data_IF_722488557281
#
_entry.id   IF_722488557281
#
_cell.length_a   1.000
_cell.length_b   1.000
_cell.length_c   1.000
_cell.angle_alpha   90.00
_cell.angle_beta   90.00
_cell.angle_gamma   90.00
#
_symmetry.space_group_name_H-M   'P 1'
#
loop_
_entity.id
_entity.type
_entity.pdbx_description
1 polymer ?
#
# COMPACT_ATOMS: atom_id res chain seq x y z
N UNK A 1 -56.04 33.37 -37.68
CA UNK A 1 -55.01 32.28 -36.28
C UNK A 1 -53.73 32.36 -36.90
N UNK A 2 -52.77 32.64 -36.10
CA UNK A 2 -51.04 33.16 -36.51
C UNK A 2 -50.73 31.73 -36.13
N UNK A 3 -50.54 30.93 -37.31
CA UNK A 3 -49.33 29.94 -37.70
C UNK A 3 -48.13 29.65 -37.06
N UNK A 4 -47.30 30.86 -37.14
CA UNK A 4 -45.82 31.05 -35.96
C UNK A 4 -46.14 30.91 -34.79
N UNK A 5 -47.76 31.36 -34.58
CA UNK A 5 -47.76 31.21 -32.68
C UNK A 5 -48.05 29.77 -32.17
N UNK A 6 -49.01 29.03 -33.11
CA UNK A 6 -49.60 27.63 -33.21
C UNK A 6 -47.98 26.96 -33.13
N UNK A 7 -47.18 27.06 -33.85
CA UNK A 7 -46.16 26.44 -34.07
C UNK A 7 -45.29 26.37 -32.78
N UNK A 8 -45.01 27.62 -32.71
CA UNK A 8 -44.22 28.15 -31.59
C UNK A 8 -44.53 27.05 -30.15
N UNK A 9 -46.00 27.05 -29.97
CA UNK A 9 -47.02 26.59 -29.21
C UNK A 9 -46.16 25.22 -28.98
N UNK A 10 -46.28 24.42 -29.87
CA UNK A 10 -46.10 23.38 -30.08
C UNK A 10 -44.69 22.84 -29.64
N UNK A 11 -44.00 23.55 -30.39
CA UNK A 11 -42.17 23.30 -30.15
C UNK A 11 -42.10 23.68 -28.66
N UNK A 12 -42.59 24.88 -27.88
CA UNK A 12 -42.37 24.90 -26.32
C UNK A 12 -42.79 23.78 -25.74
N UNK A 13 -44.27 23.36 -26.24
CA UNK A 13 -44.23 22.01 -24.79
C UNK A 13 -43.73 20.78 -25.81
N UNK A 14 -43.35 20.46 -26.67
CA UNK A 14 -42.56 19.28 -26.97
C UNK A 14 -40.96 19.31 -26.18
N UNK A 15 -40.72 20.89 -26.10
CA UNK A 15 -39.18 20.92 -25.15
C UNK A 15 -38.65 19.82 -24.17
N UNK A 16 -39.85 19.82 -23.03
CA UNK A 16 -39.94 18.44 -22.10
C UNK A 16 -40.96 17.97 -21.86
N UNK A 17 -41.49 16.80 -21.88
CA UNK A 17 -42.41 15.82 -21.83
C UNK A 17 -42.10 14.84 -20.73
N UNK A 18 -43.29 14.52 -20.21
CA UNK A 18 -42.75 12.86 -19.70
C UNK A 18 -43.39 11.51 -20.55
N UNK A 19 -42.90 10.71 -19.83
CA UNK A 19 -43.53 9.39 -20.78
C UNK A 19 -42.99 8.20 -20.10
N UNK A 20 -43.43 6.52 -20.70
CA UNK A 20 -42.97 5.17 -19.99
C UNK A 20 -42.20 4.41 -20.91
N UNK A 21 -41.29 4.38 -20.77
CA UNK A 21 -40.63 3.44 -21.72
C UNK A 21 -41.18 2.09 -21.85
N UNK A 22 -41.34 1.81 -23.54
CA UNK A 22 -42.33 0.67 -24.02
C UNK A 22 -41.43 -0.18 -24.80
N UNK A 23 -40.33 -0.09 -25.22
CA UNK A 23 -39.34 -0.36 -25.90
C UNK A 23 -37.44 -0.21 -25.13
N UNK A 24 -36.81 -0.92 -25.16
CA UNK A 24 -35.50 -1.08 -24.36
C UNK A 24 -34.19 -1.79 -26.00
N UNK A 25 -33.69 -1.13 -26.67
CA UNK A 25 -32.52 -2.04 -27.26
C UNK A 25 -31.13 -1.93 -26.70
N UNK A 26 -30.37 -2.66 -26.01
CA UNK A 26 -29.92 -3.00 -25.14
C UNK A 26 -28.38 -2.57 -26.20
N UNK A 27 -28.61 -3.58 -27.50
CA UNK A 27 -27.60 -3.43 -28.32
C UNK A 27 -26.71 -2.10 -28.99
N UNK A 28 -28.01 -1.12 -29.34
CA UNK A 28 -27.56 0.25 -29.27
C UNK A 28 -27.56 1.09 -28.23
N UNK A 29 -28.10 0.78 -27.08
CA UNK A 29 -28.28 1.48 -26.33
C UNK A 29 -29.51 2.91 -26.32
N UNK A 30 -30.38 2.02 -27.14
CA UNK A 30 -31.30 3.07 -27.44
C UNK A 30 -33.15 2.74 -26.51
N UNK A 31 -33.92 3.54 -26.88
CA UNK A 31 -35.28 2.99 -25.91
C UNK A 31 -36.65 3.61 -27.13
N UNK A 32 -37.20 3.71 -26.85
CA UNK A 32 -38.51 3.97 -27.11
C UNK A 32 -39.78 4.59 -25.95
N UNK A 33 -40.15 5.77 -26.09
CA UNK A 33 -41.27 5.90 -25.03
C UNK A 33 -42.51 6.52 -25.36
N UNK A 34 -43.89 5.98 -24.77
CA UNK A 34 -44.76 6.64 -24.86
C UNK A 34 -45.21 7.47 -24.32
N UNK A 35 -45.57 8.84 -24.94
CA UNK A 35 -46.00 10.42 -24.55
C UNK A 35 -47.32 10.70 -24.56
N UNK A 36 -47.83 10.79 -24.25
CA UNK A 36 -49.44 11.43 -24.21
C UNK A 36 -49.96 10.17 -25.72
N UNK A 37 -50.18 10.37 -26.41
CA UNK A 37 -50.43 9.89 -27.41
C UNK A 37 -50.35 9.53 -29.27
N UNK A 38 -48.69 9.45 -28.64
CA UNK A 38 -47.77 8.98 -29.23
C UNK A 38 -46.55 8.17 -28.51
N UNK A 39 -45.77 7.51 -29.86
CA UNK A 39 -44.57 6.80 -29.45
C UNK A 39 -43.37 7.08 -30.10
N UNK A 40 -42.37 7.30 -29.64
CA UNK A 40 -41.06 7.67 -29.73
C UNK A 40 -40.41 6.98 -30.66
N UNK A 41 -40.07 7.22 -31.89
CA UNK A 41 -38.68 6.39 -32.82
C UNK A 41 -37.45 5.82 -31.52
N UNK A 42 -36.39 5.43 -31.93
CA UNK A 42 -35.60 4.78 -31.12
C UNK A 42 -34.66 6.17 -30.90
N UNK A 43 -34.44 6.77 -29.70
CA UNK A 43 -34.03 7.47 -28.35
C UNK A 43 -32.43 6.97 -27.84
N UNK A 44 -31.75 7.63 -27.66
CA UNK A 44 -30.79 7.16 -26.79
C UNK A 44 -31.22 8.05 -25.18
N UNK A 45 -30.83 6.94 -24.58
CA UNK A 45 -30.95 7.76 -22.77
C UNK A 45 -29.78 8.30 -22.35
N UNK A 46 -29.76 9.30 -21.69
CA UNK A 46 -28.57 9.70 -20.28
C UNK A 46 -28.11 9.16 -19.62
N UNK A 47 -27.17 8.78 -19.02
CA UNK A 47 -26.32 7.95 -17.73
C UNK A 47 -25.80 9.00 -17.68
N UNK A 48 -25.06 8.31 -16.10
CA UNK A 48 -24.69 9.08 -15.63
C UNK A 48 -22.65 9.80 -16.21
N UNK A 49 -21.81 8.75 -16.92
CA UNK A 49 -20.80 9.16 -17.82
C UNK A 49 -20.71 8.45 -18.93
N UNK A 50 -20.56 9.30 -20.05
CA UNK A 50 -20.55 8.30 -21.21
C UNK A 50 -19.12 9.66 -22.25
N UNK A 51 -17.88 9.50 -21.43
CA UNK A 51 -16.50 9.50 -21.76
C UNK A 51 -15.67 8.42 -21.99
N UNK A 52 -14.45 8.62 -21.37
CA UNK A 52 -13.58 7.86 -20.92
C UNK A 52 -14.02 6.74 -19.60
N UNK A 53 -14.53 7.27 -18.66
CA UNK A 53 -15.28 6.40 -17.63
C UNK A 53 -16.95 6.42 -18.83
N UNK A 54 -17.48 5.34 -18.29
CA UNK A 54 -18.86 5.07 -18.97
C UNK A 54 -19.32 4.28 -17.83
N UNK A 55 -20.73 4.86 -17.61
CA UNK A 55 -22.15 3.82 -16.81
C UNK A 55 -22.75 3.40 -17.76
N UNK A 56 -23.36 2.08 -17.51
CA UNK A 56 -24.40 1.24 -18.16
C UNK A 56 -25.45 0.95 -17.18
N UNK A 57 -26.37 1.46 -17.16
CA UNK A 57 -27.53 0.99 -16.32
C UNK A 57 -29.41 1.43 -17.58
N UNK A 58 -29.22 0.17 -18.51
CA UNK A 58 -30.72 -0.06 -19.08
C UNK A 58 -32.06 0.70 -18.57
N UNK A 59 -32.42 1.24 -18.97
CA UNK A 59 -33.83 1.82 -18.17
C UNK A 59 -34.80 0.29 -18.65
N UNK A 60 -36.20 0.30 -17.64
CA UNK A 60 -36.67 -1.10 -18.16
C UNK A 60 -38.03 -0.26 -18.83
N UNK A 61 -38.60 -1.58 -19.40
CA UNK A 61 -40.28 -1.59 -19.72
C UNK A 61 -40.62 -1.15 -18.42
N UNK A 62 -41.97 0.16 -18.48
CA UNK A 62 -42.53 0.57 -17.48
C UNK A 62 -42.37 1.49 -16.97
N UNK A 63 -40.93 2.04 -17.20
CA UNK A 63 -40.09 3.05 -16.64
C UNK A 63 -40.63 4.74 -16.78
N UNK A 64 -40.88 5.41 -15.62
CA UNK A 64 -41.18 6.40 -16.18
C UNK A 64 -40.18 7.66 -16.14
N UNK A 65 -40.41 8.37 -17.68
CA UNK A 65 -39.20 8.95 -17.74
C UNK A 65 -39.12 10.82 -18.65
N UNK A 66 -38.46 11.79 -18.81
CA UNK A 66 -38.29 12.69 -19.55
C UNK A 66 -37.84 12.64 -20.59
N UNK A 67 -38.90 13.12 -21.47
CA UNK A 67 -38.22 13.24 -22.80
C UNK A 67 -37.27 15.10 -22.99
N UNK A 68 -36.22 15.26 -23.43
CA UNK A 68 -35.40 16.30 -23.19
C UNK A 68 -35.58 17.02 -24.99
N UNK A 69 -36.10 17.16 -25.96
CA UNK A 69 -36.35 17.58 -27.17
C UNK A 69 -35.39 19.24 -27.34
N UNK A 70 -34.42 18.77 -28.41
CA UNK A 70 -33.80 20.01 -29.07
C UNK A 70 -34.63 20.75 -30.13
N UNK A 71 -35.07 21.75 -29.84
CA UNK A 71 -35.47 22.36 -30.48
C UNK A 71 -37.13 22.74 -30.52
N UNK A 72 -37.62 21.17 -29.67
CA UNK A 72 -39.02 20.74 -29.63
C UNK A 72 -39.26 19.97 -30.10
N UNK A 73 -38.72 19.22 -31.21
CA UNK A 73 -38.90 18.24 -32.22
C UNK A 73 -38.75 16.96 -30.87
N UNK A 74 -39.51 16.18 -31.53
CA UNK A 74 -39.28 14.90 -30.95
C UNK A 74 -38.35 14.02 -31.17
N UNK A 75 -37.87 13.61 -32.22
CA UNK A 75 -37.10 12.97 -33.10
C UNK A 75 -35.25 13.05 -33.00
N UNK A 76 -35.20 13.99 -32.26
CA UNK A 76 -34.09 14.64 -31.89
C UNK A 76 -34.23 14.48 -30.13
N UNK A 77 -34.57 13.85 -29.36
CA UNK A 77 -34.94 13.53 -28.30
C UNK A 77 -33.82 13.02 -27.61
N UNK A 78 -33.40 13.34 -26.00
CA UNK A 78 -32.82 12.22 -25.14
C UNK A 78 -33.65 12.14 -24.42
N UNK A 79 -33.63 10.75 -23.91
CA UNK A 79 -34.39 10.29 -22.75
C UNK A 79 -33.64 10.18 -21.12
N UNK A 80 -34.40 10.64 -20.31
CA UNK A 80 -33.73 10.75 -18.86
C UNK A 80 -34.13 10.01 -17.90
N UNK A 81 -34.01 8.93 -17.56
CA UNK A 81 -34.09 8.38 -16.32
C UNK A 81 -33.55 8.91 -14.79
N UNK A 82 -34.34 9.03 -14.07
CA UNK A 82 -35.83 8.32 -13.61
C UNK A 82 -36.92 9.13 -13.15
N UNK A 83 -37.71 8.68 -12.66
CA UNK A 83 -39.15 9.22 -12.35
C UNK A 83 -39.66 8.29 -11.31
N UNK A 84 -40.37 8.44 -10.31
CA UNK A 84 -40.43 7.23 -9.27
C UNK A 84 -42.61 7.01 -9.67
N UNK A 85 -42.37 6.30 -9.52
CA UNK A 85 -44.24 5.83 -9.87
C UNK A 85 -44.79 5.07 -9.13
N UNK A 86 -46.06 4.55 -9.49
CA UNK A 86 -46.67 3.77 -8.10
C UNK A 86 -46.02 2.16 -8.66
N UNK A 87 -45.65 1.86 -10.22
CA UNK A 87 -45.23 0.64 -9.98
C UNK A 87 -44.00 0.26 -9.61
N UNK A 88 -43.12 1.55 -10.10
CA UNK A 88 -41.70 1.58 -9.55
C UNK A 88 -41.38 3.12 -8.20
N UNK A 89 -41.94 2.29 -7.17
CA UNK A 89 -42.13 3.35 -5.70
C UNK A 89 -40.47 3.46 -5.26
N UNK A 90 -40.06 4.86 -4.72
CA UNK A 90 -38.84 4.64 -3.86
C UNK A 90 -38.72 4.12 -3.31
N UNK A 91 -37.68 3.00 -3.30
CA UNK A 91 -37.00 2.25 -2.91
C UNK A 91 -36.41 2.18 -0.62
N UNK A 92 -36.60 3.52 -0.84
CA UNK A 92 -36.13 4.26 0.84
C UNK A 92 -36.65 5.35 1.01
N UNK A 93 -36.89 5.48 2.19
CA UNK A 93 -37.33 6.32 3.40
C UNK A 93 -36.30 7.53 3.94
N UNK A 94 -34.66 6.92 3.37
CA UNK A 94 -33.61 7.52 4.55
C UNK A 94 -33.33 9.04 4.02
N UNK A 95 -33.12 10.05 4.07
CA UNK A 95 -32.60 10.98 3.79
C UNK A 95 -31.35 11.40 3.72
N UNK A 96 -30.25 10.04 4.10
CA UNK A 96 -29.16 10.08 4.23
C UNK A 96 -28.11 9.03 3.13
N UNK A 97 -29.40 7.91 3.16
CA UNK A 97 -28.63 6.45 2.82
C UNK A 97 -28.54 6.67 0.67
N UNK A 98 -27.14 6.39 0.58
CA UNK A 98 -27.16 5.73 -1.06
C UNK A 98 -28.46 4.45 -0.99
N UNK A 99 -29.29 4.16 -1.55
CA UNK A 99 -29.68 2.78 -1.60
C UNK A 99 -29.70 2.39 -2.77
N UNK A 100 -29.87 1.36 -3.28
CA UNK A 100 -30.23 0.81 -4.55
C UNK A 100 -30.48 -0.54 -4.57
N UNK A 101 -31.87 -1.42 -5.20
CA UNK A 101 -32.05 -2.33 -5.01
C UNK A 101 -32.53 -3.26 -6.62
N UNK A 102 -32.03 -4.40 -6.74
CA UNK A 102 -31.86 -5.40 -7.91
C UNK A 102 -33.06 -5.70 -8.06
N UNK A 103 -34.13 -5.98 -9.34
CA UNK A 103 -34.87 -6.82 -9.70
C UNK A 103 -34.71 -8.52 -9.04
N UNK A 104 -33.58 -8.89 -8.73
CA UNK A 104 -33.40 -10.29 -7.92
C UNK A 104 -33.70 -10.15 -6.28
N UNK A 105 -33.96 -9.67 -6.00
CA UNK A 105 -34.47 -8.78 -4.41
C UNK A 105 -32.80 -8.60 -3.37
N UNK A 106 -31.25 -8.47 -4.16
CA UNK A 106 -30.18 -7.84 -3.97
C UNK A 106 -30.21 -6.90 -3.41
N UNK A 107 -29.21 -6.04 -2.92
CA UNK A 107 -29.17 -4.65 -1.87
C UNK A 107 -27.81 -4.35 -2.10
N UNK A 108 -27.53 -2.92 -2.62
CA UNK A 108 -26.22 -2.35 -2.11
C UNK A 108 -26.93 -1.21 -1.79
N UNK A 109 -26.32 -1.11 -0.01
CA UNK A 109 -26.76 0.38 0.75
C UNK A 109 -25.84 1.14 1.25
N UNK A 110 -25.28 2.60 1.14
CA UNK A 110 -24.52 2.78 2.24
C UNK A 110 -25.37 3.56 3.41
N UNK A 111 -25.37 3.68 4.75
CA UNK A 111 -26.00 4.38 5.68
C UNK A 111 -25.22 5.32 6.43
N UNK A 112 -24.73 6.74 6.45
CA UNK A 112 -24.19 7.76 6.93
C UNK A 112 -24.63 7.62 8.73
N UNK A 113 -25.83 7.57 8.63
CA UNK A 113 -26.17 7.16 10.21
C UNK A 113 -25.93 6.69 11.34
N UNK A 114 -25.80 5.34 10.25
CA UNK A 114 -24.63 4.48 11.14
C UNK A 114 -23.64 3.99 10.66
N UNK A 115 -22.95 4.51 9.65
CA UNK A 115 -21.76 4.25 8.87
C UNK A 115 -21.55 2.65 8.29
N UNK A 116 -22.61 2.15 8.20
CA UNK A 116 -23.06 0.97 7.37
C UNK A 116 -22.84 0.85 6.13
N UNK A 117 -21.85 0.22 5.29
CA UNK A 117 -22.02 -0.78 3.40
C UNK A 117 -22.42 -2.15 3.89
N UNK A 118 -23.89 -2.03 3.43
CA UNK A 118 -24.09 -2.98 3.02
C UNK A 118 -25.03 -4.07 1.73
N UNK A 119 -24.09 -4.69 1.60
CA UNK A 119 -24.38 -6.00 0.34
C UNK A 119 -24.53 -7.09 0.55
N UNK A 120 -26.33 -7.64 0.59
CA UNK A 120 -27.37 -8.88 0.49
C UNK A 120 -28.08 -8.86 -0.68
N UNK A 121 -28.57 -11.08 -0.93
CA UNK A 121 -29.45 -10.96 -1.58
C UNK A 121 -28.40 -11.36 -2.82
N UNK A 122 -27.15 -11.09 -2.90
CA UNK A 122 -26.60 -11.78 -4.04
C UNK A 122 -26.28 -13.47 -3.99
N UNK A 123 -25.84 -13.90 -4.96
CA UNK A 123 -25.41 -15.17 -5.24
C UNK A 123 -24.11 -15.24 -4.85
N UNK A 124 -23.08 -14.33 -5.86
CA UNK A 124 -21.49 -14.42 -5.93
C UNK A 124 -21.24 -12.94 -5.66
N UNK A 125 -19.66 -12.91 -4.93
CA UNK A 125 -18.98 -11.60 -5.51
C UNK A 125 -17.47 -12.11 -5.48
N UNK A 126 -17.07 -11.20 -6.58
CA UNK A 126 -15.66 -11.61 -7.09
C UNK A 126 -15.16 -10.10 -6.92
N UNK A 127 -13.68 -10.06 -6.50
CA UNK A 127 -12.52 -8.93 -6.09
C UNK A 127 -12.13 -9.36 -7.07
N UNK A 128 -11.18 -8.75 -7.84
CA UNK A 128 -9.55 -9.52 -8.72
C UNK A 128 -8.71 -8.02 -9.24
N UNK A 129 -8.10 -8.49 -8.31
CA UNK A 129 -7.08 -7.42 -8.49
C UNK A 129 -5.56 -7.92 -8.99
N UNK A 130 -4.56 -6.88 -9.95
CA UNK A 130 -3.22 -7.66 -10.28
C UNK A 130 -2.28 -7.52 -9.56
N UNK A 131 -2.09 -6.64 -8.22
CA UNK A 131 -1.12 -5.97 -7.50
C UNK A 131 -1.73 -6.82 -6.04
N UNK A 132 -2.87 -5.91 -5.20
CA UNK A 132 -3.11 -6.54 -3.98
C UNK A 132 -4.93 -6.02 -3.92
N UNK A 133 -5.00 -6.82 -2.73
CA UNK A 133 -6.71 -6.38 -2.26
C UNK A 133 -5.80 -6.01 -0.58
N UNK A 134 -6.28 -5.03 -0.08
CA UNK A 134 -5.63 -4.20 1.25
C UNK A 134 -7.64 -4.25 1.91
N UNK A 135 -7.62 -4.89 3.19
CA UNK A 135 -9.04 -4.87 4.46
C UNK A 135 -7.97 -4.50 5.81
N UNK A 136 -8.52 -3.53 6.45
CA UNK A 136 -8.33 -3.19 7.58
C UNK A 136 -9.52 -2.70 8.32
N UNK A 137 -9.88 -3.49 9.42
CA UNK A 137 -10.96 -2.91 10.70
C UNK A 137 -10.44 -3.47 11.78
N UNK A 138 -11.08 -2.94 13.31
CA UNK A 138 -10.49 -3.37 14.37
C UNK A 138 -10.43 -4.94 14.67
N UNK A 139 -12.22 -5.51 14.16
CA UNK A 139 -12.56 -6.88 13.39
C UNK A 139 -12.86 -6.98 12.55
N UNK A 140 -12.63 -8.29 12.04
CA UNK A 140 -12.67 -9.18 10.65
C UNK A 140 -13.26 -10.07 11.01
N UNK A 141 -14.44 -10.58 10.16
CA UNK A 141 -15.33 -11.83 10.49
C UNK A 141 -15.72 -12.67 9.30
N UNK A 142 -14.87 -13.76 9.36
CA UNK A 142 -15.68 -14.93 7.94
C UNK A 142 -16.16 -15.74 8.57
N UNK A 143 -17.38 -15.92 8.18
CA UNK A 143 -18.80 -17.07 8.50
C UNK A 143 -18.43 -17.94 7.01
N UNK A 144 -18.38 -18.87 7.02
CA UNK A 144 -18.64 -19.83 5.66
C UNK A 144 -18.92 -20.95 6.29
N UNK A 145 -20.33 -21.65 5.66
CA UNK A 145 -21.03 -22.99 5.82
C UNK A 145 -20.06 -24.32 5.87
N UNK A 146 -19.42 -23.78 4.91
CA UNK A 146 -18.90 -25.05 3.68
C UNK A 146 -17.20 -24.95 4.16
N UNK A 147 -15.96 -23.89 3.58
CA UNK A 147 -15.26 -23.81 3.71
C UNK A 147 -14.42 -22.41 3.67
N UNK A 148 -13.32 -22.04 4.00
CA UNK A 148 -12.70 -20.71 3.73
C UNK A 148 -11.31 -21.75 3.08
N UNK A 149 -11.25 -21.17 2.24
CA UNK A 149 -9.98 -21.43 1.36
C UNK A 149 -8.41 -20.21 0.83
N UNK A 150 -7.42 -20.49 1.30
CA UNK A 150 -6.24 -19.56 1.11
C UNK A 150 -5.59 -20.12 0.26
N UNK A 151 -5.70 -19.83 -1.17
CA UNK A 151 -4.88 -20.47 -1.88
C UNK A 151 -3.59 -20.06 -2.52
N UNK A 152 -2.95 -19.47 -1.46
CA UNK A 152 -1.15 -18.39 -1.45
C UNK A 152 -0.41 -19.59 -1.16
N UNK A 153 1.07 -19.33 -1.60
CA UNK A 153 2.23 -20.27 -1.09
C UNK A 153 2.49 -19.35 0.28
N UNK A 154 2.07 -18.24 0.59
CA UNK A 154 1.89 -18.01 2.40
C UNK A 154 0.78 -17.59 3.22
N UNK A 155 0.74 -18.44 4.03
CA UNK A 155 -0.58 -17.41 4.72
C UNK A 155 0.48 -16.98 6.65
N UNK A 156 0.60 -15.43 6.68
CA UNK A 156 0.76 -15.09 8.02
C UNK A 156 0.26 -14.51 8.87
N UNK A 157 -0.24 -15.45 10.19
CA UNK A 157 -0.90 -14.80 11.30
C UNK A 157 0.55 -14.17 12.17
N UNK A 158 0.68 -13.22 12.67
CA UNK A 158 1.43 -12.33 13.05
C UNK A 158 1.75 -12.77 15.01
N UNK A 159 0.28 -12.94 15.03
CA UNK A 159 0.30 -12.94 16.81
C UNK A 159 -0.47 -14.38 16.78
N UNK A 160 -1.44 -14.38 17.52
CA UNK A 160 -1.93 -16.07 18.08
C UNK A 160 -3.04 -16.53 17.03
N UNK A 161 -2.60 -17.46 16.61
CA UNK A 161 -3.60 -18.44 15.76
C UNK A 161 -4.64 -19.15 17.00
N UNK A 162 -5.64 -19.02 17.02
CA UNK A 162 -6.64 -19.75 17.72
C UNK A 162 -7.64 -20.45 16.78
N UNK A 163 -7.15 -21.87 16.93
CA UNK A 163 -8.11 -23.17 15.60
C UNK A 163 -9.24 -24.19 16.60
N UNK A 164 -9.91 -24.56 16.20
CA UNK A 164 -10.29 -25.78 17.03
C UNK A 164 -9.73 -26.81 16.16
N UNK A 165 -9.38 -27.26 15.21
CA UNK A 165 -8.49 -28.00 14.95
C UNK A 165 -6.96 -27.78 13.86
N UNK A 166 -6.39 -28.43 14.08
CA UNK A 166 -5.04 -28.14 12.90
C UNK A 166 -4.25 -29.81 12.23
N UNK A 167 -4.80 -29.49 11.07
CA UNK A 167 -4.29 -30.84 9.79
C UNK A 167 -3.16 -29.72 9.00
N UNK A 168 -1.68 -30.50 9.60
CA UNK A 168 -0.39 -30.02 8.27
C UNK A 168 0.01 -31.59 7.65
N UNK A 169 0.04 -30.65 6.39
CA UNK A 169 -0.14 -32.38 5.39
C UNK A 169 1.36 -32.24 5.26
N UNK A 170 2.26 -30.96 4.68
CA UNK A 170 3.41 -31.07 4.40
C UNK A 170 5.11 -31.01 5.12
N UNK A 171 4.06 -31.22 6.63
CA UNK A 171 5.05 -30.52 7.70
C UNK A 171 5.53 -29.09 7.76
N UNK A 172 6.40 -28.69 9.01
CA UNK A 172 7.14 -27.37 8.38
C UNK A 172 7.99 -27.49 9.79
N UNK A 173 8.61 -26.30 9.58
CA UNK A 173 9.53 -25.68 11.50
C UNK A 173 8.33 -25.27 12.67
N UNK A 174 8.53 -25.70 13.88
CA UNK A 174 8.28 -25.27 14.77
C UNK A 174 9.09 -24.60 15.89
N UNK A 175 8.95 -23.60 16.38
CA UNK A 175 9.97 -22.76 17.37
C UNK A 175 9.40 -22.23 18.51
N UNK A 176 10.17 -22.25 19.06
CA UNK A 176 9.48 -21.80 20.78
C UNK A 176 8.87 -22.57 21.88
N UNK A 177 8.68 -22.38 22.62
CA UNK A 177 8.04 -23.38 24.09
C UNK A 177 6.81 -23.87 23.54
N UNK A 178 6.19 -25.28 23.09
CA UNK A 178 4.91 -25.41 22.63
C UNK A 178 4.45 -26.13 24.13
N UNK A 179 3.29 -25.47 24.51
CA UNK A 179 2.56 -26.34 26.14
C UNK A 179 1.52 -26.81 25.04
N UNK A 180 1.47 -28.09 25.74
CA UNK A 180 0.44 -29.33 25.36
C UNK A 180 -0.67 -30.12 26.29
N UNK A 181 -1.24 -30.01 26.67
CA UNK A 181 -2.52 -30.53 27.57
C UNK A 181 -3.68 -31.01 27.02
N UNK A 182 -4.56 -31.86 27.68
CA UNK A 182 -5.50 -32.26 27.83
C UNK A 182 -5.82 -32.79 26.87
N UNK A 183 -4.88 -33.78 26.46
CA UNK A 183 -4.68 -34.68 25.02
C UNK A 183 -3.57 -35.98 25.03
N UNK A 184 -3.44 -36.24 24.01
CA UNK A 184 -2.25 -37.20 23.57
C UNK A 184 -1.27 -36.30 22.68
N UNK A 185 0.08 -36.28 23.00
CA UNK A 185 0.89 -35.90 21.26
C UNK A 185 1.88 -36.69 21.25
N UNK A 186 1.45 -37.54 20.25
CA UNK A 186 2.05 -38.79 19.50
C UNK A 186 3.04 -38.29 17.91
N UNK A 187 4.16 -38.91 17.98
CA UNK A 187 4.93 -38.30 16.61
C UNK A 187 5.43 -39.70 16.37
N UNK A 188 4.51 -40.08 14.86
CA UNK A 188 5.25 -42.07 14.37
C UNK A 188 4.83 -42.69 15.44
N UNK A 189 3.46 -42.96 15.82
CA UNK A 189 2.96 -43.97 17.40
C UNK A 189 3.81 -43.58 18.43
N UNK A 190 4.79 -42.58 18.58
CA UNK A 190 5.54 -42.35 20.06
C UNK A 190 4.55 -41.13 20.83
N UNK A 191 3.99 -41.60 21.98
CA UNK A 191 3.51 -40.67 22.48
C UNK A 191 4.09 -39.98 23.56
N UNK A 192 4.45 -38.57 23.63
CA UNK A 192 5.78 -37.95 23.90
C UNK A 192 5.97 -38.36 25.72
N UNK A 193 4.69 -38.15 26.09
CA UNK A 193 4.35 -37.92 27.95
C UNK A 193 4.67 -39.44 28.01
N UNK A 194 4.46 -40.32 27.69
CA UNK A 194 3.88 -41.45 28.28
C UNK A 194 4.69 -42.62 27.25
N UNK A 195 5.68 -42.72 26.67
CA UNK A 195 6.19 -43.53 25.63
C UNK A 195 7.29 -44.12 26.81
N UNK A 196 7.47 -45.75 26.67
CA UNK A 196 7.99 -46.55 27.78
C UNK A 196 9.25 -46.82 26.94
N UNK A 197 10.71 -47.74 27.44
CA UNK A 197 11.66 -48.28 26.73
C UNK A 197 11.58 -49.77 26.85
N UNK A 198 11.72 -50.64 26.33
CA UNK A 198 12.31 -52.27 26.61
C UNK A 198 13.36 -52.47 25.84
N UNK A 199 13.82 -53.49 26.67
CA UNK A 199 15.37 -54.76 26.26
C UNK A 199 16.32 -53.72 27.02
N UNK A 200 16.07 -52.94 28.23
CA UNK A 200 17.15 -52.10 29.08
C UNK A 200 16.63 -53.33 30.25
N UNK A 201 17.62 -53.84 31.44
CA UNK A 201 18.16 -53.81 32.63
C UNK A 201 17.38 -52.98 33.61
N UNK A 202 16.49 -53.11 34.14
CA UNK A 202 15.53 -51.92 35.30
C UNK A 202 17.02 -51.85 36.40
N UNK A 203 17.19 -50.78 36.51
CA UNK A 203 18.24 -50.12 37.73
C UNK A 203 17.40 -49.22 38.54
N UNK A 204 17.97 -49.39 39.96
CA UNK A 204 17.26 -48.26 40.91
C UNK A 204 17.50 -46.71 40.99
N UNK A 205 18.44 -46.92 40.18
CA UNK A 205 18.52 -44.54 40.04
C UNK A 205 17.91 -44.55 38.55
N UNK A 206 17.50 -43.25 39.09
CA UNK A 206 16.77 -42.42 37.88
C UNK A 206 18.20 -41.71 36.49
N UNK A 207 17.82 -41.92 34.93
CA UNK A 207 19.19 -41.83 34.50
C UNK A 207 18.86 -39.63 34.45
N UNK A 208 19.81 -39.56 34.29
CA UNK A 208 19.83 -37.93 33.15
C UNK A 208 19.18 -37.98 32.62
N UNK A 209 18.56 -36.54 32.09
CA UNK A 209 17.90 -36.29 30.85
C UNK A 209 18.51 -36.81 29.28
N UNK A 210 17.58 -37.21 28.32
CA UNK A 210 17.85 -37.64 27.17
C UNK A 210 19.09 -36.54 26.71
N UNK A 211 20.37 -37.09 26.76
CA UNK A 211 21.18 -36.41 26.18
C UNK A 211 21.12 -35.98 24.58
N UNK A 212 20.96 -35.31 23.83
CA UNK A 212 20.43 -35.15 22.15
C UNK A 212 21.64 -36.49 21.83
N UNK A 213 21.02 -37.39 20.93
CA UNK A 213 21.90 -38.16 19.73
C UNK A 213 21.85 -36.73 19.38
N UNK A 214 23.31 -36.71 18.55
CA UNK A 214 24.27 -35.75 17.77
C UNK A 214 23.13 -35.75 16.44
N UNK A 215 22.46 -34.22 16.70
CA UNK A 215 21.49 -34.51 15.59
C UNK A 215 21.68 -34.33 14.33
N UNK A 216 21.16 -35.23 13.71
CA UNK A 216 21.29 -35.07 11.99
C UNK A 216 21.45 -34.14 11.55
N UNK A 217 22.77 -33.25 11.27
CA UNK A 217 23.02 -32.16 10.78
C UNK A 217 21.96 -31.90 9.66
N UNK A 218 20.94 -30.44 10.16
CA UNK A 218 20.26 -30.42 9.28
C UNK A 218 20.95 -29.67 7.86
N UNK A 219 20.68 -30.45 7.26
CA UNK A 219 21.81 -30.52 5.60
C UNK A 219 21.87 -29.09 5.45
N UNK A 220 23.38 -28.58 5.75
CA UNK A 220 24.24 -27.43 5.25
C UNK A 220 24.09 -27.58 3.72
N UNK A 221 23.45 -26.43 3.48
CA UNK A 221 23.31 -25.37 2.53
C UNK A 221 24.87 -25.79 1.59
N UNK A 222 24.78 -26.28 0.47
CA UNK A 222 25.94 -26.51 -0.13
C UNK A 222 27.24 -26.30 -0.09
N UNK A 223 28.29 -26.07 0.76
CA UNK A 223 29.48 -25.94 1.18
C UNK A 223 30.28 -26.15 -0.55
N UNK A 224 30.92 -25.60 -1.73
CA UNK A 224 31.74 -26.03 -2.59
C UNK A 224 32.78 -26.67 -1.92
N UNK A 225 33.21 -27.27 -2.66
CA UNK A 225 34.12 -28.54 -2.70
C UNK A 225 35.21 -27.90 -2.84
N UNK A 226 36.51 -27.75 -1.45
CA UNK A 226 37.98 -27.76 -1.88
C UNK A 226 38.61 -28.55 -2.82
N UNK A 227 38.93 -28.17 -4.07
CA UNK A 227 39.69 -29.04 -4.69
C UNK A 227 41.27 -29.56 -3.77
N UNK A 228 41.91 -30.72 -4.14
CA UNK A 228 43.22 -31.20 -3.79
C UNK A 228 44.14 -30.56 -5.31
N UNK A 229 45.61 -30.82 -4.51
CA UNK A 229 46.07 -30.73 -5.30
C UNK A 229 46.97 -31.76 -5.69
N UNK A 230 47.50 -31.49 -7.54
CA UNK A 230 48.75 -32.01 -8.10
C UNK A 230 48.93 -32.98 -8.69
N UNK A 231 49.04 -33.32 -9.94
CA UNK A 231 50.24 -32.28 -10.50
C UNK A 231 50.18 -32.51 -11.84
N UNK A 232 51.56 -31.81 -12.64
CA UNK A 232 51.98 -31.13 -13.91
C UNK A 232 51.15 -32.19 -14.70
N UNK A 233 51.37 -31.80 -16.27
CA UNK A 233 52.00 -31.77 -17.88
C UNK A 233 51.20 -32.95 -18.65
N UNK A 234 51.28 -33.26 -19.56
CA UNK A 234 51.32 -32.04 -20.66
C UNK A 234 50.43 -31.66 -22.02
N UNK A 235 50.46 -30.63 -22.67
CA UNK A 235 49.78 -29.90 -23.70
C UNK A 235 49.43 -30.68 -25.00
N UNK A 236 47.89 -29.88 -25.56
CA UNK A 236 48.00 -29.78 -26.54
C UNK A 236 47.89 -30.73 -27.51
N UNK A 237 46.76 -31.10 -28.44
CA UNK A 237 46.66 -30.06 -29.78
C UNK A 237 45.18 -29.59 -30.08
N UNK A 238 44.67 -28.70 -31.06
CA UNK A 238 43.57 -28.22 -31.13
C UNK A 238 43.17 -29.07 -32.74
N UNK A 239 41.66 -29.29 -32.73
CA UNK A 239 41.56 -28.78 -33.95
C UNK A 239 39.73 -28.71 -34.34
N UNK A 240 39.72 -28.20 -35.25
CA UNK A 240 38.48 -27.25 -35.96
C UNK A 240 37.56 -28.51 -35.89
N UNK A 241 35.92 -28.28 -36.00
CA UNK A 241 34.91 -27.70 -37.10
C UNK A 241 33.42 -27.67 -36.22
N UNK A 242 33.09 -26.78 -36.80
CA UNK A 242 31.52 -26.88 -37.18
C UNK A 242 30.14 -28.03 -36.97
N UNK A 243 29.44 -27.33 -36.47
CA UNK A 243 28.29 -26.86 -37.22
C UNK A 243 26.99 -26.72 -36.12
N UNK A 244 25.93 -25.88 -36.94
CA UNK A 244 24.93 -25.12 -36.05
C UNK A 244 23.84 -26.42 -35.57
N UNK A 245 22.85 -25.73 -34.40
CA UNK A 245 21.51 -25.43 -34.13
C UNK A 245 21.08 -24.91 -33.00
N UNK A 246 20.00 -24.27 -33.02
CA UNK A 246 18.80 -23.54 -31.99
C UNK A 246 19.17 -23.64 -30.40
N UNK A 247 19.08 -21.99 -29.89
CA UNK A 247 19.39 -21.50 -28.65
C UNK A 247 18.41 -22.54 -27.89
N UNK A 248 17.84 -23.56 -26.66
CA UNK A 248 17.60 -24.05 -25.85
C UNK A 248 17.78 -23.02 -24.73
N UNK A 249 16.93 -22.67 -24.25
CA UNK A 249 16.37 -21.77 -22.60
C UNK A 249 17.70 -22.00 -21.68
N UNK A 250 18.14 -21.04 -21.40
CA UNK A 250 18.71 -20.60 -19.93
C UNK A 250 17.61 -20.49 -18.63
N UNK A 251 17.83 -21.14 -17.61
CA UNK A 251 17.20 -21.14 -16.31
C UNK A 251 17.68 -19.84 -15.65
N UNK A 252 16.69 -19.03 -15.33
CA UNK A 252 17.03 -17.72 -14.28
C UNK A 252 17.77 -18.87 -12.73
N UNK A 253 18.91 -17.96 -12.36
CA UNK A 253 19.26 -18.03 -11.14
C UNK A 253 18.47 -17.45 -10.00
N UNK A 254 18.22 -18.02 -8.96
CA UNK A 254 17.48 -17.80 -7.78
C UNK A 254 17.95 -16.91 -6.63
N UNK A 255 18.59 -16.04 -6.61
CA UNK A 255 19.26 -15.14 -5.63
C UNK A 255 18.72 -13.72 -5.97
N UNK A 256 18.53 -13.33 -7.47
CA UNK A 256 18.23 -11.90 -7.33
C UNK A 256 16.67 -11.66 -7.24
N UNK A 257 15.72 -12.44 -7.24
CA UNK A 257 14.45 -12.08 -7.28
C UNK A 257 14.07 -11.28 -5.61
N UNK A 258 14.59 -12.03 -4.29
CA UNK A 258 14.08 -11.16 -3.16
C UNK A 258 14.85 -9.69 -3.12
N UNK A 259 15.64 -9.43 -3.56
CA UNK A 259 16.17 -7.83 -3.24
C UNK A 259 15.29 -6.69 -4.27
N UNK A 260 14.55 -7.15 -5.49
CA UNK A 260 13.63 -6.54 -5.68
C UNK A 260 12.47 -6.66 -5.73
N UNK A 261 12.00 -7.55 -4.40
CA UNK A 261 10.75 -7.81 -4.17
C UNK A 261 9.85 -6.32 -3.39
N UNK A 262 8.45 -6.06 -3.62
CA UNK A 262 8.01 -5.30 -3.51
C UNK A 262 7.79 -5.13 -2.09
N UNK A 263 7.42 -6.27 -0.81
CA UNK A 263 7.98 -6.01 0.39
C UNK A 263 8.80 -4.71 1.07
N UNK A 264 9.90 -4.42 0.27
CA UNK A 264 10.83 -3.31 0.41
C UNK A 264 10.49 -2.05 0.48
N UNK A 265 8.82 -2.45 -0.43
CA UNK A 265 8.29 -1.03 -0.30
C UNK A 265 7.60 -0.39 1.06
N UNK A 266 7.46 -1.18 2.08
CA UNK A 266 7.03 -1.32 3.47
C UNK A 266 8.34 -1.29 4.35
N UNK A 267 8.17 -0.31 5.35
CA UNK A 267 9.30 -0.19 6.41
C UNK A 267 7.70 -0.18 7.51
N UNK A 268 8.62 -0.08 8.73
CA UNK A 268 8.04 0.02 10.02
C UNK A 268 6.92 0.95 10.04
N UNK A 269 5.73 0.37 10.56
CA UNK A 269 4.66 1.55 10.72
C UNK A 269 5.06 2.88 11.05
N UNK A 270 5.67 3.12 11.62
CA UNK A 270 6.49 4.52 11.82
C UNK A 270 7.24 5.24 11.16
N UNK A 271 7.68 4.73 9.90
CA UNK A 271 8.42 5.21 9.29
C UNK A 271 7.74 5.87 7.80
N UNK A 272 6.55 4.75 7.65
CA UNK A 272 6.14 4.67 6.69
C UNK A 272 5.58 6.43 6.17
N UNK A 273 5.39 6.49 6.58
CA UNK A 273 4.83 8.22 6.18
C UNK A 273 5.82 8.91 5.52
N UNK A 274 6.87 9.28 5.92
CA UNK A 274 7.98 9.80 5.90
C UNK A 274 9.05 8.45 4.40
N UNK A 275 8.54 7.78 4.68
CA UNK A 275 9.14 6.74 3.24
C UNK A 275 8.69 7.34 2.20
N UNK A 276 6.83 6.88 2.07
CA UNK A 276 6.11 7.44 0.95
C UNK A 276 6.22 8.90 0.41
N UNK A 277 6.45 10.10 1.35
CA UNK A 277 6.63 11.15 0.42
C UNK A 277 7.78 11.66 0.31
N UNK A 278 8.84 10.92 0.61
CA UNK A 278 10.45 10.83 -0.51
C UNK A 278 10.29 10.42 -1.70
N UNK A 279 9.51 10.10 -1.87
CA UNK A 279 9.15 9.59 -3.86
C UNK A 279 8.29 8.41 -3.62
N UNK A 280 8.46 7.28 -4.96
CA UNK A 280 8.00 6.32 -5.56
C UNK A 280 9.57 5.62 -6.28
N UNK A 281 8.75 4.50 -6.48
CA UNK A 281 9.25 3.37 -7.35
C UNK A 281 8.78 3.26 -8.90
N UNK A 282 8.63 4.39 -9.53
CA UNK A 282 8.19 3.98 -10.85
C UNK A 282 9.14 5.04 -11.64
N UNK A 283 9.36 4.17 -12.66
CA UNK A 283 10.93 4.88 -12.90
C UNK A 283 10.70 6.08 -14.07
N UNK A 284 9.49 5.91 -14.52
CA UNK A 284 8.92 7.08 -15.56
C UNK A 284 8.31 8.39 -14.65
N UNK A 285 8.02 8.59 -13.78
CA UNK A 285 7.45 9.13 -12.84
C UNK A 285 9.02 10.21 -12.34
N UNK A 286 8.64 11.82 -12.14
CA UNK A 286 9.79 12.62 -11.67
C UNK A 286 10.30 12.06 -10.01
N UNK A 287 9.38 11.60 -9.45
CA UNK A 287 10.11 10.63 -8.19
C UNK A 287 10.47 9.34 -7.83
N UNK A 288 10.78 9.39 -8.71
CA UNK A 288 11.45 7.71 -8.86
C UNK A 288 12.74 7.85 -8.00
N UNK A 289 12.82 6.86 -7.04
CA UNK A 289 14.16 7.20 -6.23
C UNK A 289 15.40 6.01 -6.47
N UNK A 290 15.06 4.93 -7.31
CA UNK A 290 16.00 4.34 -7.31
C UNK A 290 17.42 4.60 -7.86
N UNK A 291 17.60 5.72 -8.37
CA UNK A 291 18.82 6.32 -9.20
C UNK A 291 19.08 7.43 -8.42
N UNK A 292 20.24 8.05 -8.76
CA UNK A 292 21.08 9.13 -8.36
C UNK A 292 20.42 10.27 -8.84
N UNK A 293 19.77 11.25 -7.86
CA UNK A 293 19.23 12.71 -8.40
C UNK A 293 19.91 13.61 -7.13
N UNK A 294 20.22 15.22 -7.93
CA UNK A 294 20.24 16.39 -7.07
C UNK A 294 19.16 17.22 -6.79
N UNK A 295 18.59 17.05 -5.81
CA UNK A 295 16.99 17.54 -5.46
C UNK A 295 16.72 18.99 -5.71
N UNK A 296 18.12 19.83 -5.89
CA UNK A 296 18.16 21.25 -6.14
C UNK A 296 18.81 22.26 -4.30
N UNK A 297 18.87 23.58 -4.52
CA UNK A 297 19.04 24.23 -3.42
C UNK A 297 20.29 24.35 -2.92
N UNK A 298 20.58 23.87 -1.37
CA UNK A 298 21.65 23.76 -0.55
C UNK A 298 21.48 21.94 -0.42
N UNK A 299 21.22 21.30 -1.18
CA UNK A 299 20.90 19.79 -1.14
C UNK A 299 22.46 18.76 -1.66
N UNK A 300 22.88 17.63 -1.20
CA UNK A 300 23.38 17.22 -1.87
C UNK A 300 23.03 16.02 -2.88
N UNK A 301 23.44 15.34 -3.02
CA UNK A 301 23.52 14.38 -4.12
C UNK A 301 22.67 13.19 -3.27
N UNK A 302 21.67 12.39 -4.16
CA UNK A 302 20.70 11.70 -3.13
C UNK A 302 20.42 11.14 -3.97
N UNK A 303 20.29 9.57 -3.09
CA UNK A 303 19.87 8.35 -3.54
C UNK A 303 18.88 7.37 -2.84
N UNK A 304 18.15 6.76 -3.47
CA UNK A 304 16.80 6.15 -2.82
C UNK A 304 16.01 7.13 -2.22
N UNK A 305 14.99 6.88 -1.14
CA UNK A 305 14.26 8.10 -0.55
C UNK A 305 14.48 8.58 0.29
N UNK A 306 15.87 9.78 0.17
CA UNK A 306 16.34 11.07 0.95
C UNK A 306 17.66 10.45 1.73
N UNK A 307 17.91 9.63 1.01
CA UNK A 307 19.59 9.83 1.73
C UNK A 307 20.50 10.35 0.97
N UNK A 308 20.34 11.53 1.20
CA UNK A 308 20.94 12.95 0.78
C UNK A 308 23.00 12.61 1.33
N UNK A 309 23.79 12.61 0.58
CA UNK A 309 25.08 12.00 0.39
C UNK A 309 26.02 13.64 1.56
N UNK A 310 25.73 14.49 0.88
CA UNK A 310 25.88 15.77 1.47
C UNK A 310 25.52 15.80 3.00
N UNK A 311 24.83 15.48 4.08
CA UNK A 311 24.37 15.26 5.27
C UNK A 311 24.98 14.26 5.91
N UNK A 312 25.77 13.39 5.27
CA UNK A 312 26.14 12.00 5.92
C UNK A 312 27.91 11.96 6.67
N UNK A 313 28.11 11.79 7.29
CA UNK A 313 29.12 12.16 8.28
C UNK A 313 30.55 10.72 7.64
N UNK A 314 29.54 9.22 7.09
CA UNK A 314 29.82 7.94 7.36
C UNK A 314 29.01 7.37 6.06
N UNK A 315 29.28 7.66 4.65
CA UNK A 315 28.80 7.35 3.59
C UNK A 315 29.30 5.79 3.17
N UNK A 316 30.18 5.75 3.31
CA UNK A 316 31.02 4.02 3.03
C UNK A 316 30.51 3.23 3.97
N UNK A 317 30.31 3.24 5.47
CA UNK A 317 29.77 2.37 5.82
C UNK A 317 28.50 2.09 5.60
N UNK A 318 27.67 3.11 5.30
CA UNK A 318 26.04 3.05 4.87
C UNK A 318 26.30 2.07 3.30
N UNK A 319 26.96 2.81 2.61
CA UNK A 319 26.33 1.87 1.20
C UNK A 319 27.20 0.85 1.67
N UNK A 320 28.40 -0.11 1.99
CA UNK A 320 28.95 -0.82 2.44
C UNK A 320 27.52 -1.80 2.72
N UNK A 321 27.09 -1.24 4.11
CA UNK A 321 26.03 -2.05 4.77
C UNK A 321 24.73 -2.15 4.40
N UNK A 322 24.13 -1.01 3.30
CA UNK A 322 23.08 -1.23 2.37
C UNK A 322 24.18 -2.35 1.13
N UNK A 323 25.17 -3.02 1.06
CA UNK A 323 25.66 -3.84 0.05
C UNK A 323 25.71 -3.17 -1.37
N UNK A 324 25.74 -1.48 -1.93
CA UNK A 324 26.09 -0.66 -2.96
C UNK A 324 27.08 -1.42 -3.42
N UNK A 325 26.96 -2.03 -5.06
CA UNK A 325 28.37 -2.12 -5.72
C UNK A 325 28.76 -1.23 -6.40
N UNK A 326 29.84 -1.92 -6.57
CA UNK A 326 30.86 -0.82 -8.13
C UNK A 326 30.06 -0.95 -9.50
N UNK A 327 30.38 -0.28 -10.14
CA UNK A 327 30.96 1.69 -9.60
C UNK A 327 30.16 2.31 -8.69
N UNK A 328 29.17 2.16 -8.20
CA UNK A 328 28.12 3.48 -8.15
C UNK A 328 28.67 3.63 -6.39
N UNK A 329 29.09 2.32 -5.62
CA UNK A 329 29.52 2.81 -4.02
C UNK A 329 30.87 3.98 -4.33
N UNK A 330 31.94 3.44 -4.82
CA UNK A 330 32.89 4.58 -4.69
C UNK A 330 32.97 5.79 -4.94
N UNK A 331 31.56 6.10 -6.38
CA UNK A 331 31.56 7.41 -7.07
C UNK A 331 30.36 7.82 -6.05
N UNK A 332 29.85 7.64 -5.18
CA UNK A 332 28.80 7.82 -4.10
C UNK A 332 29.42 8.42 -2.72
N UNK A 333 30.45 7.72 -2.26
CA UNK A 333 31.32 7.98 -1.42
C UNK A 333 32.08 9.36 -1.95
N UNK A 334 32.71 9.59 -2.84
CA UNK A 334 33.40 10.92 -3.45
C UNK A 334 32.58 12.25 -3.07
N UNK A 335 31.16 11.77 -3.23
CA UNK A 335 29.89 12.81 -2.74
C UNK A 335 29.58 13.22 -1.44
N UNK A 336 30.11 12.40 -0.80
CA UNK A 336 29.98 12.90 0.55
C UNK A 336 30.83 13.90 1.14
N UNK A 337 29.81 15.21 1.73
CA UNK A 337 29.30 16.31 2.18
C UNK A 337 29.40 17.41 1.14
N UNK A 338 29.09 16.88 -0.35
CA UNK A 338 29.43 18.40 -1.03
C UNK A 338 27.63 18.34 -1.05
N UNK A 339 27.95 20.09 -1.40
CA UNK A 339 26.21 20.13 -1.08
C UNK A 339 26.46 21.44 -2.40
N UNK A 340 25.04 21.85 -2.40
CA UNK A 340 24.57 23.30 -3.62
C UNK A 340 25.53 22.98 -4.85
N UNK A 341 26.00 23.76 -5.01
CA UNK A 341 26.79 24.08 -6.68
C UNK A 341 27.95 23.24 -6.72
N UNK A 342 28.86 22.72 -5.51
CA UNK A 342 29.35 21.18 -5.56
C UNK A 342 29.00 19.71 -5.87
N UNK A 343 27.92 19.83 -5.34
CA UNK A 343 26.64 18.78 -5.60
C UNK A 343 26.47 18.26 -7.34
N UNK A 344 25.66 19.93 -7.26
CA UNK A 344 25.05 19.69 -8.88
C UNK A 344 26.30 19.72 -10.07
N UNK A 345 27.43 20.78 -9.83
CA UNK A 345 28.48 20.01 -10.85
C UNK A 345 28.88 18.37 -10.66
N UNK A 346 29.01 17.98 -9.60
CA UNK A 346 29.61 16.41 -9.57
C UNK A 346 28.25 15.42 -10.21
N UNK A 347 27.34 16.02 -10.07
CA UNK A 347 25.91 15.20 -10.57
C UNK A 347 26.19 15.30 -11.91
N UNK A 348 26.31 17.17 -12.26
CA UNK A 348 26.31 16.70 -14.02
C UNK A 348 27.24 16.34 -14.59
N UNK A 349 28.72 16.01 -13.63
CA UNK A 349 29.66 15.49 -14.78
C UNK A 349 29.79 13.79 -14.22
N UNK A 350 28.60 13.30 -13.67
CA UNK A 350 28.52 11.95 -13.90
C UNK A 350 28.61 11.49 -14.96
N UNK A 351 29.46 10.14 -15.28
CA UNK A 351 29.26 9.23 -16.05
C UNK A 351 27.73 8.63 -16.25
N UNK A 352 27.35 7.77 -17.62
CA UNK A 352 26.09 7.67 -18.00
C UNK A 352 26.26 6.17 -16.87
N UNK A 353 27.10 5.61 -17.13
CA UNK A 353 26.76 4.19 -16.37
C UNK A 353 26.58 4.45 -14.78
N UNK A 354 26.85 5.72 -13.81
CA UNK A 354 26.57 5.85 -12.59
C UNK A 354 25.04 6.39 -12.83
N UNK A 355 24.43 7.80 -13.74
CA UNK A 355 23.33 8.08 -13.83
C UNK A 355 22.23 7.15 -14.23
N UNK A 356 22.40 5.81 -15.11
CA UNK A 356 21.24 5.17 -15.24
C UNK A 356 21.84 3.72 -14.39
N UNK A 357 22.75 3.74 -13.19
CA UNK A 357 22.98 2.93 -12.15
C UNK A 357 21.30 2.97 -11.32
N UNK A 358 20.67 1.63 -11.26
CA UNK A 358 19.69 1.27 -10.32
C UNK A 358 19.90 0.76 -9.35
N UNK A 359 19.82 1.08 -7.58
CA UNK A 359 19.53 0.32 -6.72
C UNK A 359 18.44 -0.76 -6.54
N UNK A 360 18.73 -1.63 -5.47
CA UNK A 360 17.60 -2.83 -5.18
C UNK A 360 16.79 -1.98 -4.60
N UNK A 361 15.25 -2.40 -4.46
CA UNK A 361 14.41 -2.29 -3.42
C UNK A 361 14.56 -2.09 -1.57
N UNK A 362 15.27 -3.50 -1.53
CA UNK A 362 16.05 -3.41 -0.93
C UNK A 362 17.42 -2.79 -0.25
N UNK A 363 18.20 -2.73 -1.00
CA UNK A 363 19.26 -1.39 -0.85
C UNK A 363 18.51 0.02 -1.14
N UNK A 364 17.63 0.70 -1.05
CA UNK A 364 17.19 1.63 -0.66
C UNK A 364 16.30 1.37 0.49
N UNK A 365 15.52 0.42 1.05
CA UNK A 365 15.23 0.43 2.28
C UNK A 365 16.06 0.33 3.15
N UNK A 366 17.21 -0.24 3.08
CA UNK A 366 18.54 -0.08 4.11
C UNK A 366 18.67 1.33 4.26
N UNK A 367 18.99 2.02 3.40
CA UNK A 367 20.12 3.68 3.21
C UNK A 367 18.78 4.44 3.37
N UNK A 368 17.38 4.40 3.51
CA UNK A 368 16.18 4.94 4.11
C UNK A 368 16.19 4.73 5.76
N UNK A 369 16.19 3.21 5.97
CA UNK A 369 16.16 2.96 7.33
C UNK A 369 17.27 3.67 8.29
N UNK A 370 18.61 3.82 8.03
CA UNK A 370 19.85 4.44 8.56
C UNK A 370 19.71 5.69 8.64
N UNK A 371 19.55 6.39 7.29
CA UNK A 371 19.07 8.15 7.65
C UNK A 371 17.88 8.17 8.85
N UNK A 372 16.58 7.72 8.31
CA UNK A 372 15.62 7.96 9.30
C UNK A 372 15.84 7.53 11.05
N UNK A 373 16.84 6.41 11.51
CA UNK A 373 17.55 6.46 12.86
C UNK A 373 18.33 7.79 13.16
N UNK A 374 19.39 8.37 12.53
CA UNK A 374 19.71 9.64 12.78
C UNK A 374 18.84 10.56 12.74
N UNK A 375 18.30 10.48 12.02
CA UNK A 375 16.78 12.04 12.37
C UNK A 375 16.07 11.74 13.44
N UNK A 376 15.04 10.58 13.59
CA UNK A 376 14.57 10.22 15.02
C UNK A 376 16.01 10.60 16.04
N UNK A 377 16.82 10.62 16.17
CA UNK A 377 17.83 10.57 17.33
C UNK A 377 17.79 12.21 17.29
N UNK A 378 17.78 12.36 16.34
CA UNK A 378 18.16 14.49 15.89
C UNK A 378 16.76 14.78 16.94
N UNK A 379 15.93 14.48 16.47
CA UNK A 379 14.40 14.98 17.59
C UNK A 379 14.71 14.89 18.56
N UNK A 380 14.86 13.66 18.68
CA UNK A 380 15.08 12.98 20.72
C UNK A 380 15.81 13.95 21.44
N UNK A 381 16.80 14.16 20.69
CA UNK A 381 18.07 15.40 21.04
C UNK A 381 17.55 16.87 21.57
N UNK A 382 17.03 17.22 19.99
CA UNK A 382 16.29 18.08 20.15
C UNK A 382 14.88 18.40 21.00
N UNK A 383 13.94 17.50 21.42
CA UNK A 383 13.64 17.12 22.38
C UNK A 383 14.02 17.26 23.55
N UNK A 384 14.58 16.74 24.02
CA UNK A 384 15.51 16.67 25.41
C UNK A 384 16.27 18.13 25.89
N UNK A 385 16.86 18.63 24.72
CA UNK A 385 17.90 19.77 25.08
C UNK A 385 16.89 20.57 26.16
N UNK A 386 17.56 21.08 27.55
CA UNK A 386 17.12 22.08 28.05
C UNK A 386 16.59 23.55 27.50
N UNK A 387 17.11 23.91 26.65
CA UNK A 387 16.34 25.30 26.14
C UNK A 387 14.78 24.62 25.70
N UNK A 388 14.66 23.45 24.96
CA UNK A 388 13.54 22.84 24.36
C UNK A 388 12.24 22.78 25.48
N UNK A 389 13.13 22.45 26.71
CA UNK A 389 11.96 22.00 27.83
C UNK A 389 11.51 23.15 28.39
N UNK A 390 12.60 24.52 28.64
CA UNK A 390 12.15 25.35 29.38
C UNK A 390 11.31 26.40 28.41
N UNK A 391 10.99 26.50 26.98
CA UNK A 391 10.46 27.00 26.54
C UNK A 391 8.92 26.37 25.74
N UNK A 392 8.83 24.99 26.25
CA UNK A 392 7.53 24.17 25.44
C UNK A 392 6.86 23.51 26.71
N UNK A 393 7.98 22.52 27.43
CA UNK A 393 7.62 21.16 28.74
C UNK A 393 6.77 22.30 29.72
N UNK A 394 5.58 22.14 30.11
CA UNK A 394 4.96 22.43 31.35
C UNK A 394 5.73 22.17 33.07
N UNK A 395 6.11 21.27 33.02
CA UNK A 395 6.92 20.84 33.61
C UNK A 395 8.66 21.31 33.27
N UNK A 396 9.53 22.35 33.74
CA UNK A 396 10.72 22.78 32.92
C UNK A 396 11.88 21.86 33.69
N UNK A 397 11.59 21.41 35.25
CA UNK A 397 12.49 20.52 35.69
C UNK A 397 12.16 18.91 35.31
N UNK A 398 11.43 18.51 34.26
CA UNK A 398 11.15 17.19 33.77
C UNK A 398 12.27 16.22 33.37
N UNK A 399 12.95 15.12 33.77
CA UNK A 399 13.82 14.07 33.51
C UNK A 399 13.59 14.45 31.40
N UNK A 400 14.96 14.39 31.00
CA UNK A 400 14.62 14.47 29.61
C UNK A 400 14.25 13.59 28.51
N UNK A 401 14.83 12.34 29.16
CA UNK A 401 14.51 10.91 28.28
C UNK A 401 12.59 10.75 29.08
N UNK A 402 12.42 10.77 30.20
CA UNK A 402 10.63 11.04 30.52
C UNK A 402 9.94 11.27 29.51
N UNK A 403 10.57 13.10 29.65
CA UNK A 403 9.76 14.39 28.36
C UNK A 403 9.62 13.60 26.99
N UNK A 404 10.95 12.98 26.36
CA UNK A 404 10.36 12.24 25.17
C UNK A 404 9.96 11.28 25.34
N UNK A 405 9.90 10.18 26.31
CA UNK A 405 8.74 8.92 26.22
C UNK A 405 7.44 9.19 26.43
N UNK A 406 7.43 10.44 27.17
CA UNK A 406 5.27 10.97 26.96
C UNK A 406 5.12 11.24 25.70
N UNK A 407 5.84 11.59 24.87
CA UNK A 407 5.54 11.84 23.69
C UNK A 407 5.19 10.96 23.06
N UNK A 408 2.96 11.12 22.56
CA UNK A 408 2.16 10.30 21.50
C UNK A 408 3.14 9.83 20.83
N UNK A 409 3.06 8.39 20.12
CA UNK A 409 3.92 7.94 19.43
C UNK A 409 3.53 8.61 17.88
N UNK A 410 2.42 8.79 17.67
CA UNK A 410 1.72 9.24 16.23
C UNK A 410 2.26 10.83 16.13
N UNK A 411 2.63 11.61 17.41
CA UNK A 411 3.40 12.84 17.33
C UNK A 411 4.54 13.01 16.66
N UNK A 412 5.70 11.40 17.58
CA UNK A 412 6.94 11.53 16.92
C UNK A 412 7.31 11.25 15.91
N UNK A 413 6.30 10.70 15.29
CA UNK A 413 6.34 10.00 13.66
C UNK A 413 6.35 11.58 12.74
N UNK A 414 5.41 12.35 12.90
CA UNK A 414 5.09 13.91 12.67
C UNK A 414 6.38 14.87 12.80
N UNK A 415 7.29 14.54 13.86
CA UNK A 415 8.10 15.78 14.32
C UNK A 415 9.46 14.88 13.73
N UNK A 416 9.80 13.65 13.38
CA UNK A 416 10.46 13.19 12.29
C UNK A 416 10.26 13.52 10.83
N UNK A 417 9.24 13.32 10.77
CA UNK A 417 8.91 13.42 8.88
C UNK A 417 9.61 15.19 8.75
N UNK A 418 8.97 16.05 9.84
CA UNK A 418 9.03 17.71 9.66
C UNK A 418 10.24 17.67 10.09
N UNK A 419 11.16 16.28 10.83
CA UNK A 419 13.04 17.01 10.90
C UNK A 419 13.59 16.59 9.39
N UNK A 420 13.25 15.26 8.76
CA UNK A 420 13.38 14.80 7.24
C UNK A 420 13.61 16.07 6.59
N UNK A 421 11.69 16.29 5.87
CA UNK A 421 12.04 17.32 5.21
C UNK A 421 12.63 18.35 5.62
N UNK A 422 12.99 19.00 6.73
CA UNK A 422 13.83 20.44 7.55
C UNK A 422 12.67 21.06 7.65
N UNK A 423 11.30 21.05 7.90
CA UNK A 423 10.42 21.62 8.07
C UNK A 423 10.56 21.97 9.64
N UNK A 424 10.85 21.28 10.90
CA UNK A 424 11.30 21.00 12.35
C UNK A 424 12.10 22.61 12.21
N UNK A 425 12.15 23.39 12.43
CA UNK A 425 12.44 24.71 12.57
C UNK A 425 11.88 24.93 13.92
N UNK A 426 12.63 26.28 14.35
CA UNK A 426 12.25 27.00 15.86
C UNK A 426 11.12 27.57 15.55
N UNK A 427 10.61 28.11 14.14
CA UNK A 427 9.19 28.57 14.24
C UNK A 427 8.37 27.98 14.30
N UNK A 428 8.40 26.52 13.28
CA UNK A 428 7.11 25.49 13.49
C UNK A 428 7.39 25.00 15.24
N UNK A 429 8.14 24.87 15.82
CA UNK A 429 8.80 24.02 16.99
C UNK A 429 7.64 25.19 18.01
N UNK A 430 7.48 26.65 17.93
CA UNK A 430 6.87 27.48 18.71
C UNK A 430 5.21 27.15 18.21
N UNK A 431 4.66 27.03 17.11
CA UNK A 431 3.21 26.22 17.26
C UNK A 431 3.09 24.96 17.87
N UNK A 432 3.97 24.12 17.78
CA UNK A 432 3.53 22.71 17.91
C UNK A 432 4.32 21.86 19.27
N UNK A 433 5.56 22.44 19.63
CA UNK A 433 6.30 21.93 20.58
C UNK A 433 5.53 21.38 21.50
N UNK A 434 4.59 22.34 22.43
CA UNK A 434 3.76 22.09 23.74
C UNK A 434 2.88 21.00 23.57
N UNK A 435 2.00 21.05 22.94
CA UNK A 435 1.27 20.03 22.28
C UNK A 435 1.90 18.73 22.10
N UNK A 436 2.83 18.52 21.58
CA UNK A 436 3.49 17.43 21.17
C UNK A 436 3.79 16.94 23.04
N UNK A 437 4.79 17.52 24.08
CA UNK A 437 4.83 17.16 25.15
C UNK A 437 3.76 17.22 25.59
N UNK A 438 2.74 18.21 26.02
CA UNK A 438 1.42 17.69 27.13
C UNK A 438 0.77 16.63 26.14
N UNK A 439 0.91 15.91 25.17
CA UNK A 439 0.34 14.74 24.16
C UNK A 439 -0.87 15.43 23.84
N UNK A 440 -1.18 16.34 23.74
CA UNK A 440 -2.60 17.11 23.09
C UNK A 440 -2.63 17.15 21.45
N UNK A 441 -3.35 15.53 21.16
CA UNK A 441 -3.64 15.18 19.81
C UNK A 441 -4.27 15.85 19.25
N UNK A 442 -5.34 16.42 19.81
CA UNK A 442 -6.52 17.49 19.21
C UNK A 442 -6.01 18.92 18.33
N UNK A 443 -5.25 19.68 18.94
CA UNK A 443 -4.50 20.54 19.02
C UNK A 443 -3.23 20.80 18.13
N UNK A 444 -2.35 19.68 18.34
CA UNK A 444 -1.40 19.31 17.34
C UNK A 444 -2.04 19.02 16.40
N UNK A 445 -3.06 18.25 15.94
CA UNK A 445 -3.80 17.96 14.85
C UNK A 445 -4.29 19.38 13.90
N UNK A 446 -4.57 20.27 14.65
CA UNK A 446 -5.45 21.36 14.41
C UNK A 446 -4.22 22.33 13.26
N UNK A 447 -3.07 22.30 14.21
CA UNK A 447 -1.25 22.85 13.92
C UNK A 447 -0.86 22.35 12.52
N UNK A 448 -0.93 21.22 12.70
CA UNK A 448 -0.36 20.20 11.68
C UNK A 448 -1.40 20.53 10.53
N UNK A 449 -2.58 20.29 10.47
CA UNK A 449 -3.94 21.02 9.50
C UNK A 449 -3.82 21.99 8.81
N UNK A 450 -3.47 23.04 9.32
CA UNK A 450 -3.36 24.40 9.10
C UNK A 450 -2.34 24.78 7.70
N UNK A 451 -2.60 24.60 6.29
CA UNK A 451 -1.64 24.70 5.35
C UNK A 451 -0.65 26.11 5.50
N UNK A 452 -1.37 27.46 6.12
CA UNK A 452 -0.51 28.55 6.65
C UNK A 452 0.56 28.33 7.28
N UNK A 453 0.66 27.06 8.37
CA UNK A 453 2.05 27.17 9.29
C UNK A 453 2.92 26.67 8.42
N UNK A 454 3.01 26.45 7.45
CA UNK A 454 4.09 25.24 6.40
C UNK A 454 4.80 26.29 5.28
N UNK A 455 5.62 25.81 5.13
CA UNK A 455 6.12 26.62 4.13
C UNK A 455 5.87 26.54 2.69
N UNK A 456 5.82 27.88 1.53
CA UNK A 456 5.03 27.49 0.51
C UNK A 456 5.92 26.53 -0.42
N UNK A 457 6.92 26.15 -0.02
CA UNK A 457 7.54 24.98 -1.42
C UNK A 457 7.55 23.04 -0.30
N UNK A 458 6.15 23.01 0.40
CA UNK A 458 5.51 21.91 0.88
C UNK A 458 4.36 21.64 -0.04
N UNK A 459 5.35 20.15 -0.66
CA UNK A 459 4.44 19.47 -1.76
C UNK A 459 2.85 19.51 -1.29
N UNK A 460 1.73 19.77 -1.90
CA UNK A 460 0.56 19.03 -1.40
C UNK A 460 0.60 17.38 -1.03
N UNK A 461 0.83 17.10 -1.65
CA UNK A 461 0.42 15.36 -2.11
C UNK A 461 1.58 14.97 -0.23
N UNK A 462 2.47 15.34 0.32
CA UNK A 462 2.87 15.55 1.54
C UNK A 462 2.67 16.02 2.50
N UNK A 463 1.56 16.84 2.27
CA UNK A 463 0.83 18.06 3.34
C UNK A 463 -0.56 16.90 3.62
N UNK A 464 -1.10 16.31 2.49
CA UNK A 464 -1.67 15.44 2.92
C UNK A 464 -1.57 14.46 2.96
N UNK A 465 -0.63 13.84 3.16
CA UNK A 465 0.16 12.46 3.77
C UNK A 465 -0.09 12.31 5.26
N UNK A 466 0.43 13.74 5.40
CA UNK A 466 0.35 14.43 7.20
C UNK A 466 -0.34 14.45 7.77
N UNK A 467 -1.95 14.97 7.27
CA UNK A 467 -2.80 14.83 7.56
C UNK A 467 -3.77 13.72 7.69
N UNK A 468 -3.86 12.77 6.58
CA UNK A 468 -4.01 11.53 6.15
C UNK A 468 -3.49 10.77 7.56
N UNK A 469 -2.41 10.27 7.61
CA UNK A 469 -1.48 9.88 9.09
C UNK A 469 -2.41 9.98 10.04
N UNK A 470 -2.12 11.41 10.02
CA UNK A 470 -3.08 11.95 12.18
C UNK A 470 -4.24 11.64 11.85
N UNK A 471 -4.96 11.50 11.15
CA UNK A 471 -6.41 11.55 11.39
C UNK A 471 -6.64 9.94 11.42
N UNK A 472 -5.94 8.93 10.36
CA UNK A 472 -6.34 7.65 10.33
C UNK A 472 -6.09 7.18 12.43
N UNK A 473 -6.92 6.30 12.50
CA UNK A 473 -7.07 5.95 13.84
C UNK A 473 -5.75 5.21 14.39
#
# INVERSE_FOLDING_TARGET
MNTQLTELTRLLRNLIRTGVITQVDTTNGMCRVATGNLETDWLHWLTARAGHSRTWWAPSVGEQVLLLSIGGELTTSFVLPAIFSNDFPAPSTSPEATHTVFPDGAVMEYEPQSGALTVTGIKTATVTASESVYITAPEITCVASTRITLDTPEVTCTQLLSTGNLIVREGGKMTGNIAHTGGTFSSNGVVVDSHTHTGVRAGNDTSGGPVPSAAPVAPEAPTEPKEPKEPKEPKEPKEDKKENKDPAQDKPTQDKDDEMDLKWLKVPKERQLTFDAEGNDIERSSGFTRKIHWPGGVSGITIGRGYDLGQQAKADDDLTRANISEPLKSWLVECQGKSGEEAKGKYRSAPDNIKNFHITRKQQYDLFNMAYDRLEKDVKRICEKKDTLLAYHSNPNIDPEQAWNEIPQKIKVILVDLRYRGDYSPATRKLMQRYAYSGDIVNFGIILKNKSNWSPGLPIDRFNRRVEYYESN
#
